data_IF_420782554439
#
_entry.id   IF_420782554439
#
_cell.length_a   1.000
_cell.length_b   1.000
_cell.length_c   1.000
_cell.angle_alpha   90.00
_cell.angle_beta   90.00
_cell.angle_gamma   90.00
#
_symmetry.space_group_name_H-M   'P 1'
#
loop_
_entity.id
_entity.type
_entity.pdbx_description
1 polymer ?
#
# COMPACT_ATOMS: atom_id res chain seq x y z
N UNK A 1 56.74 32.35 28.95
CA UNK A 1 55.39 32.84 29.02
C UNK A 1 54.29 31.88 29.05
N UNK A 2 54.20 30.56 29.47
CA UNK A 2 53.85 29.33 28.98
C UNK A 2 51.33 29.97 29.59
N UNK A 3 51.17 29.41 28.68
CA UNK A 3 49.89 29.97 28.48
C UNK A 3 49.27 28.18 29.19
N UNK A 4 48.90 28.15 30.09
CA UNK A 4 48.11 27.06 31.29
C UNK A 4 46.96 26.90 30.24
N UNK A 5 46.65 25.47 29.41
CA UNK A 5 45.41 25.00 29.25
C UNK A 5 44.52 24.65 29.93
N UNK A 6 43.55 25.42 30.08
CA UNK A 6 42.39 24.99 30.56
C UNK A 6 41.73 24.14 30.13
N UNK A 7 41.70 22.53 30.22
CA UNK A 7 40.91 21.51 29.80
C UNK A 7 39.98 21.60 30.58
N UNK A 8 38.73 21.78 29.74
CA UNK A 8 37.56 21.42 30.96
C UNK A 8 37.35 20.38 31.06
N UNK A 9 37.27 19.43 32.07
CA UNK A 9 36.76 17.91 32.40
C UNK A 9 35.11 18.11 32.49
N UNK A 10 34.68 17.19 31.64
CA UNK A 10 33.10 17.02 31.50
C UNK A 10 32.53 16.42 32.57
N UNK A 11 32.16 16.52 33.23
CA UNK A 11 31.38 15.71 34.67
C UNK A 11 30.48 14.78 34.56
N UNK A 12 30.26 13.81 35.73
CA UNK A 12 29.90 12.66 35.26
C UNK A 12 28.33 13.00 35.52
N UNK A 13 27.60 13.72 35.85
CA UNK A 13 26.09 14.38 36.27
C UNK A 13 25.85 15.16 34.92
N UNK A 14 27.05 15.93 34.62
CA UNK A 14 26.15 16.31 33.05
C UNK A 14 25.91 15.12 32.04
N UNK A 15 27.13 14.40 31.82
CA UNK A 15 26.63 13.21 31.13
C UNK A 15 25.35 12.41 31.21
N UNK A 16 24.94 12.40 32.30
CA UNK A 16 23.92 11.42 33.36
C UNK A 16 23.05 12.30 33.17
N UNK A 17 22.82 13.52 32.93
CA UNK A 17 21.46 14.62 32.72
C UNK A 17 21.49 14.19 31.03
N UNK A 18 22.63 14.59 30.19
CA UNK A 18 22.00 13.90 29.51
C UNK A 18 21.41 13.38 27.79
N UNK A 19 22.03 11.86 28.73
CA UNK A 19 21.43 10.74 28.39
C UNK A 19 20.34 10.34 28.84
N UNK A 20 19.71 10.87 30.28
CA UNK A 20 18.13 10.83 30.46
C UNK A 20 17.16 11.82 29.76
N UNK A 21 17.75 13.11 29.51
CA UNK A 21 16.78 13.63 28.71
C UNK A 21 16.81 13.34 27.38
N UNK A 22 17.85 12.59 26.55
CA UNK A 22 18.07 12.09 25.15
C UNK A 22 16.64 10.79 25.76
N UNK A 23 16.67 9.76 26.48
CA UNK A 23 15.90 9.29 26.69
C UNK A 23 14.57 9.02 26.79
N UNK A 24 14.16 10.45 27.61
CA UNK A 24 12.61 10.10 27.69
C UNK A 24 11.98 11.40 26.20
N UNK A 25 12.83 11.91 26.08
CA UNK A 25 12.47 12.29 24.64
C UNK A 25 12.40 11.11 23.51
N UNK A 26 13.72 9.83 23.23
CA UNK A 26 13.41 9.04 22.33
C UNK A 26 12.24 8.35 22.86
N UNK A 27 11.49 8.30 23.90
CA UNK A 27 10.27 7.70 24.39
C UNK A 27 9.17 8.12 23.81
N UNK A 28 9.20 9.09 23.67
CA UNK A 28 7.52 9.92 23.33
C UNK A 28 7.66 9.48 21.47
N UNK A 29 8.86 9.96 20.90
CA UNK A 29 8.75 10.08 19.40
C UNK A 29 8.55 8.40 18.94
N UNK A 30 8.96 7.80 19.55
CA UNK A 30 8.72 6.08 18.90
C UNK A 30 7.51 5.92 19.10
N UNK A 31 6.38 6.56 19.68
CA UNK A 31 5.21 5.66 20.06
C UNK A 31 4.43 6.88 18.88
N UNK A 32 5.00 8.05 18.13
CA UNK A 32 4.38 8.33 16.96
C UNK A 32 4.66 8.33 16.11
N UNK A 33 6.02 7.57 15.92
CA UNK A 33 6.63 7.25 14.33
C UNK A 33 5.51 5.94 13.96
N UNK A 34 5.33 4.73 14.29
CA UNK A 34 4.60 3.75 14.64
C UNK A 34 3.07 4.45 13.30
N UNK A 35 2.59 5.62 13.74
CA UNK A 35 1.02 6.25 12.89
C UNK A 35 1.66 6.57 11.84
N UNK A 36 3.01 7.23 11.53
CA UNK A 36 3.39 8.17 10.65
C UNK A 36 3.94 7.22 9.68
N UNK A 37 4.66 6.08 10.28
CA UNK A 37 4.86 4.70 9.04
C UNK A 37 3.61 4.01 8.17
N UNK A 38 2.21 3.89 9.27
CA UNK A 38 1.29 3.33 8.48
C UNK A 38 0.25 4.24 7.82
N UNK A 39 0.37 5.83 7.79
CA UNK A 39 0.49 6.44 6.88
C UNK A 39 0.98 6.70 5.57
N UNK A 40 2.08 6.98 5.66
CA UNK A 40 3.38 6.73 4.37
C UNK A 40 2.66 5.08 3.58
N UNK A 41 2.74 4.48 4.36
CA UNK A 41 2.64 2.65 3.87
C UNK A 41 1.00 3.25 2.39
N UNK A 42 0.10 3.66 3.11
CA UNK A 42 -1.31 4.19 2.76
C UNK A 42 -0.61 4.67 1.40
N UNK A 43 -0.05 6.33 1.52
CA UNK A 43 0.17 6.98 0.36
C UNK A 43 1.01 6.63 -0.72
N UNK A 44 2.04 5.41 -0.20
CA UNK A 44 2.82 4.78 -1.05
C UNK A 44 1.99 3.93 -2.17
N UNK A 45 1.08 3.30 -1.34
CA UNK A 45 0.33 2.33 -1.86
C UNK A 45 -1.28 2.43 -3.06
N UNK A 46 -1.38 3.96 -2.23
CA UNK A 46 -2.33 4.79 -3.35
C UNK A 46 -1.78 5.45 -4.57
N UNK A 47 -0.88 5.60 -4.25
CA UNK A 47 0.18 6.04 -5.10
C UNK A 47 0.55 5.36 -6.40
N UNK A 48 0.86 3.97 -6.04
CA UNK A 48 1.13 2.79 -6.96
C UNK A 48 0.11 2.27 -7.57
N UNK A 49 -1.32 1.70 -7.19
CA UNK A 49 -2.41 1.95 -7.57
C UNK A 49 -3.57 3.32 -8.49
N UNK A 50 -3.05 4.14 -8.39
CA UNK A 50 -2.81 5.09 -9.57
C UNK A 50 -2.40 5.03 -10.66
N UNK A 51 -0.53 4.27 -10.08
CA UNK A 51 -0.31 4.25 -11.44
C UNK A 51 -0.16 2.87 -12.39
N UNK A 52 -0.68 1.96 -11.46
CA UNK A 52 -1.70 0.84 -11.68
C UNK A 52 -3.25 1.04 -13.09
N UNK A 53 -3.47 2.10 -12.47
CA UNK A 53 -5.39 2.43 -13.07
C UNK A 53 -4.67 3.24 -14.27
N UNK A 54 -3.91 4.39 -14.64
CA UNK A 54 -3.44 4.95 -15.73
C UNK A 54 -2.86 4.08 -16.67
N UNK A 55 -1.85 3.19 -16.53
CA UNK A 55 -1.65 2.02 -17.70
C UNK A 55 -2.91 1.28 -17.60
N UNK A 56 -4.04 0.73 -16.71
CA UNK A 56 -4.97 0.46 -17.33
C UNK A 56 -5.86 1.54 -18.18
N UNK A 57 -5.73 2.41 -18.30
CA UNK A 57 -7.19 3.63 -19.04
C UNK A 57 -6.24 3.42 -20.25
N UNK A 58 -4.44 3.68 -20.32
CA UNK A 58 -3.97 3.97 -21.55
C UNK A 58 -4.13 2.30 -22.77
N UNK A 59 -4.27 1.43 -21.27
CA UNK A 59 -4.14 0.05 -22.60
C UNK A 59 -5.57 0.07 -23.10
N UNK A 60 -6.96 0.84 -22.34
CA UNK A 60 -7.84 0.92 -22.59
C UNK A 60 -8.24 1.89 -24.18
N UNK A 61 -7.68 2.54 -24.23
CA UNK A 61 -7.33 3.38 -25.53
C UNK A 61 -6.36 2.77 -26.52
N UNK A 62 -5.44 2.09 -26.18
CA UNK A 62 -5.14 1.15 -27.26
C UNK A 62 -6.14 -0.06 -27.76
N UNK A 63 -6.34 -0.74 -26.95
CA UNK A 63 -6.94 -2.47 -27.01
C UNK A 63 -8.44 -2.22 -27.60
N UNK A 64 -9.11 -1.33 -27.11
CA UNK A 64 -10.84 -0.63 -26.80
C UNK A 64 -11.22 -1.39 -26.10
N UNK A 65 -10.15 -2.40 -25.23
CA UNK A 65 -10.75 -2.85 -23.91
C UNK A 65 -9.42 -2.92 -22.87
N UNK A 66 -9.64 -3.41 -22.01
CA UNK A 66 -8.91 -3.35 -20.59
C UNK A 66 -8.56 -5.12 -20.96
N UNK A 67 -7.38 -4.61 -20.14
CA UNK A 67 -6.33 -5.97 -19.97
C UNK A 67 -7.18 -7.09 -19.22
N UNK A 68 -6.55 -8.44 -19.85
CA UNK A 68 -7.61 -9.50 -19.06
C UNK A 68 -7.25 -9.85 -17.74
N UNK A 69 -8.08 -10.34 -16.63
CA UNK A 69 -7.71 -11.18 -15.39
C UNK A 69 -6.68 -12.01 -15.54
N UNK A 70 -6.00 -11.86 -14.59
CA UNK A 70 -4.89 -12.54 -14.45
C UNK A 70 -4.81 -13.95 -13.37
N UNK A 71 -4.16 -14.63 -12.62
CA UNK A 71 -4.28 -15.42 -11.41
C UNK A 71 -3.50 -14.22 -10.22
N UNK A 72 -4.62 -14.31 -9.13
CA UNK A 72 -3.80 -13.54 -8.26
C UNK A 72 -2.23 -13.23 -7.79
N UNK A 73 -1.80 -12.22 -7.30
CA UNK A 73 -0.11 -12.21 -7.56
C UNK A 73 0.54 -12.19 -8.88
N UNK A 74 -0.13 -12.36 -10.18
CA UNK A 74 0.32 -12.22 -11.30
C UNK A 74 0.24 -11.06 -11.72
N UNK A 75 1.30 -10.30 -12.09
CA UNK A 75 1.21 -8.84 -13.36
C UNK A 75 0.70 -9.20 -14.34
N UNK A 76 -0.61 -8.24 -14.45
CA UNK A 76 -1.20 -8.63 -16.30
C UNK A 76 -0.19 -7.28 -16.88
N UNK A 77 -0.35 -8.39 -17.98
CA UNK A 77 0.19 -7.46 -19.20
C UNK A 77 -0.48 -6.23 -19.97
N UNK A 78 -0.38 -5.29 -19.37
CA UNK A 78 -0.66 -3.85 -20.70
C UNK A 78 0.13 -3.80 -21.34
N UNK A 79 -1.00 -3.69 -22.86
CA UNK A 79 -0.68 -3.71 -23.89
C UNK A 79 0.86 -2.37 -24.27
N UNK A 80 1.34 -2.22 -24.53
CA UNK A 80 2.85 -1.08 -24.67
C UNK A 80 4.27 -1.38 -23.47
N UNK A 81 4.72 -0.38 -23.32
CA UNK A 81 5.46 -0.06 -21.86
C UNK A 81 4.44 1.24 -21.30
N UNK A 82 3.91 0.87 -21.02
CA UNK A 82 2.72 1.68 -19.90
C UNK A 82 3.46 1.84 -18.44
N UNK A 83 3.93 0.59 -18.19
CA UNK A 83 4.09 0.20 -16.95
C UNK A 83 5.48 -0.91 -17.03
N UNK A 84 6.62 -0.42 -16.65
CA UNK A 84 7.83 -0.91 -17.12
C UNK A 84 7.96 -2.24 -15.89
N UNK A 85 7.57 -2.20 -14.96
CA UNK A 85 7.38 -2.77 -13.81
C UNK A 85 6.20 -3.09 -12.89
N UNK A 86 5.84 -3.95 -12.67
CA UNK A 86 4.64 -4.33 -11.63
C UNK A 86 4.91 -3.63 -10.15
N UNK A 87 4.06 -2.19 -9.74
CA UNK A 87 4.86 -1.87 -8.49
C UNK A 87 4.83 -2.87 -7.23
N UNK A 88 4.98 -2.85 -6.30
CA UNK A 88 5.24 -3.91 -4.95
C UNK A 88 4.53 -3.27 -4.07
N UNK A 89 3.40 -3.90 -3.35
CA UNK A 89 3.48 -2.90 -1.92
C UNK A 89 4.01 -3.04 -1.01
N UNK A 90 3.74 -1.81 -0.13
CA UNK A 90 5.00 -1.50 0.86
C UNK A 90 5.06 -2.82 2.14
N UNK A 91 3.75 -3.85 2.09
CA UNK A 91 3.67 -4.40 3.24
C UNK A 91 4.24 -6.06 2.50
N UNK A 92 5.38 -6.65 3.57
CA UNK A 92 5.70 -7.92 3.07
C UNK A 92 4.92 -9.13 2.89
N UNK A 93 5.08 -9.77 1.98
CA UNK A 93 4.15 -10.91 1.16
C UNK A 93 2.68 -9.94 0.95
N UNK A 94 2.85 -9.05 0.63
CA UNK A 94 1.72 -8.21 -0.99
C UNK A 94 1.95 -8.23 -2.05
N UNK A 95 0.82 -8.35 -2.54
CA UNK A 95 0.91 -8.44 -4.07
C UNK A 95 -0.06 -7.51 -4.52
N UNK A 96 0.03 -6.73 -5.94
CA UNK A 96 -1.25 -6.35 -6.15
C UNK A 96 -1.60 -7.19 -7.33
N UNK A 97 -3.16 -7.17 -7.61
CA UNK A 97 -3.56 -7.65 -8.14
C UNK A 97 -4.98 -7.04 -9.41
N UNK A 98 -5.27 -7.45 -10.07
CA UNK A 98 -5.76 -6.48 -11.60
C UNK A 98 -7.26 -7.53 -11.71
N UNK A 99 -8.16 -7.03 -11.16
CA UNK A 99 -9.31 -8.00 -10.90
C UNK A 99 -9.75 -7.18 -12.69
N UNK A 100 -10.45 -8.05 -13.38
CA UNK A 100 -11.14 -7.58 -14.45
C UNK A 100 -12.24 -8.74 -14.94
N UNK A 101 -13.31 -8.71 -14.45
CA UNK A 101 -14.29 -9.33 -14.50
C UNK A 101 -15.73 -8.80 -15.67
N UNK A 102 -15.12 -8.42 -16.70
CA UNK A 102 -16.57 -7.88 -17.51
C UNK A 102 -17.04 -8.40 -18.40
N UNK A 103 -17.06 -9.98 -17.90
CA UNK A 103 -17.69 -11.09 -18.84
C UNK A 103 -19.00 -11.27 -18.83
N UNK A 104 -19.93 -9.66 -19.25
CA UNK A 104 -21.08 -10.17 -19.96
C UNK A 104 -22.34 -10.65 -18.46
N UNK A 105 -21.52 -10.37 -17.63
CA UNK A 105 -22.58 -10.43 -16.29
C UNK A 105 -23.14 -9.47 -15.92
N UNK A 106 -24.79 -8.56 -15.06
CA UNK A 106 -24.80 -7.79 -14.33
C UNK A 106 -23.86 -7.75 -13.13
N UNK A 107 -23.49 -6.86 -12.97
CA UNK A 107 -22.69 -6.17 -11.46
C UNK A 107 -21.12 -6.94 -11.71
N UNK A 108 -20.73 -6.53 -12.54
CA UNK A 108 -19.23 -6.47 -12.70
C UNK A 108 -18.06 -4.87 -13.04
N UNK A 109 -16.94 -4.76 -12.44
CA UNK A 109 -16.52 -3.84 -12.57
C UNK A 109 -15.17 -4.28 -12.32
N UNK A 110 -14.21 -2.88 -12.53
CA UNK A 110 -12.31 -3.29 -12.84
C UNK A 110 -12.11 -2.66 -11.56
N UNK A 111 -10.88 -3.33 -10.83
CA UNK A 111 -10.12 -3.07 -9.79
C UNK A 111 -9.01 -3.54 -9.25
N UNK A 112 -8.49 -2.66 -8.71
CA UNK A 112 -7.02 -3.56 -8.40
C UNK A 112 -6.97 -3.42 -6.78
N UNK A 113 -6.98 -4.85 -6.64
CA UNK A 113 -6.74 -5.37 -5.28
C UNK A 113 -5.48 -5.70 -4.17
N UNK A 114 -5.13 -5.18 -3.03
CA UNK A 114 -3.75 -5.56 -2.88
C UNK A 114 -4.43 -7.09 -1.71
N UNK A 115 -3.13 -8.34 -2.12
CA UNK A 115 -3.79 -8.98 -1.70
C UNK A 115 -2.53 -9.50 -0.90
N UNK A 116 -2.59 -10.61 0.20
CA UNK A 116 -1.63 -11.15 1.35
C UNK A 116 -1.22 -12.65 0.29
N UNK A 117 -0.44 -12.83 -0.05
CA UNK A 117 0.30 -14.15 -0.54
C UNK A 117 0.24 -15.09 -0.12
N UNK A 118 -0.22 -16.35 0.51
CA UNK A 118 0.40 -17.34 1.63
C UNK A 118 0.99 -18.71 0.73
N UNK A 119 1.43 -18.75 -1.10
CA UNK A 119 1.50 -19.70 -1.37
C UNK A 119 0.79 -20.99 -2.12
N UNK A 120 -0.55 -20.39 -2.84
CA UNK A 120 -1.18 -21.41 -3.35
C UNK A 120 -2.25 -20.64 -3.58
N UNK A 121 -3.12 -21.27 -4.96
CA UNK A 121 -4.13 -20.23 -5.62
C UNK A 121 -5.10 -20.95 -4.51
N UNK A 122 -6.44 -19.99 -4.66
CA UNK A 122 -7.46 -19.98 -3.84
C UNK A 122 -7.68 -19.12 -1.90
N UNK A 123 -6.22 -19.40 -1.43
CA UNK A 123 -6.41 -18.51 -0.41
C UNK A 123 -5.24 -17.38 -0.31
N UNK A 124 -6.08 -16.56 -1.24
CA UNK A 124 -5.54 -15.27 -0.99
C UNK A 124 -6.71 -13.94 -0.12
N UNK A 125 -6.06 -13.30 0.82
CA UNK A 125 -6.97 -12.79 2.06
C UNK A 125 -6.25 -11.29 1.81
N UNK A 126 -7.52 -10.64 0.67
CA UNK A 126 -7.73 -9.44 0.06
C UNK A 126 -7.53 -8.03 1.25
N UNK A 127 -6.82 -7.76 1.11
CA UNK A 127 -6.26 -6.23 2.03
C UNK A 127 -7.45 -5.15 2.08
N UNK A 128 -7.08 -4.39 0.85
CA UNK A 128 -7.14 -3.31 0.40
C UNK A 128 -7.72 -3.44 -1.38
N UNK A 129 -8.76 -2.41 -1.59
CA UNK A 129 -9.26 -2.52 -2.78
C UNK A 129 -8.71 -0.84 -3.66
N UNK A 130 -9.05 -1.23 -4.86
CA UNK A 130 -9.12 0.61 -5.78
C UNK A 130 -10.02 0.00 -6.74
N UNK A 131 -11.09 0.68 -6.66
CA UNK A 131 -11.90 0.84 -7.79
C UNK A 131 -11.57 1.56 -9.12
N UNK A 132 -11.69 1.37 -10.68
CA UNK A 132 -11.31 1.86 -11.70
C UNK A 132 -12.53 3.02 -12.27
N UNK A 133 -13.87 2.12 -12.02
CA UNK A 133 -14.75 2.54 -12.81
C UNK A 133 -15.89 3.87 -11.65
N UNK A 134 -16.40 4.48 -11.94
CA UNK A 134 -17.20 6.02 -11.95
C UNK A 134 -18.50 5.43 -12.52
N UNK A 135 -19.25 4.28 -12.92
CA UNK A 135 -20.33 4.21 -12.55
C UNK A 135 -20.94 3.08 -12.50
N UNK A 136 -21.02 2.52 -11.00
CA UNK A 136 -21.56 1.39 -10.67
C UNK A 136 -20.35 0.80 -9.53
N UNK A 137 -21.25 -0.03 -8.52
CA UNK A 137 -20.97 -0.62 -7.48
C UNK A 137 -19.57 -1.46 -7.58
N UNK A 138 -18.36 -2.16 -6.85
CA UNK A 138 -17.68 -2.50 -6.88
C UNK A 138 -17.71 -3.98 -6.11
N UNK A 139 -18.46 -4.71 -6.88
CA UNK A 139 -18.66 -6.15 -6.41
C UNK A 139 -17.58 -6.92 -6.09
N UNK A 140 -17.33 -7.72 -5.38
CA UNK A 140 -16.98 -8.65 -4.88
C UNK A 140 -17.13 -10.36 -5.15
N UNK A 141 -16.67 -10.81 -6.69
CA UNK A 141 -16.69 -12.05 -6.53
C UNK A 141 -17.49 -12.34 -7.78
N UNK A 142 -17.56 -13.40 -8.27
CA UNK A 142 -18.50 -13.79 -9.26
C UNK A 142 -19.79 -14.73 -8.89
N UNK A 143 -20.81 -14.28 -8.65
CA UNK A 143 -22.21 -14.77 -8.20
C UNK A 143 -23.24 -13.98 -7.63
N UNK A 144 -23.12 -12.67 -8.15
CA UNK A 144 -23.87 -11.89 -7.67
C UNK A 144 -24.63 -11.42 -5.92
N UNK A 145 -23.56 -11.95 -5.12
CA UNK A 145 -23.99 -11.59 -3.95
C UNK A 145 -23.06 -9.99 -3.38
N UNK A 146 -24.30 -8.99 -3.48
CA UNK A 146 -24.28 -7.62 -3.00
C UNK A 146 -23.57 -7.59 -2.11
N UNK A 147 -22.09 -8.37 -1.56
CA UNK A 147 -21.32 -8.01 -0.60
C UNK A 147 -20.68 -6.26 -1.30
N UNK A 148 -21.80 -5.41 -1.02
CA UNK A 148 -21.66 -3.83 -0.94
C UNK A 148 -20.34 -3.78 0.04
N UNK A 149 -19.07 -4.36 -0.07
CA UNK A 149 -18.30 -4.15 0.96
C UNK A 149 -17.92 -2.57 0.41
N UNK A 150 -18.71 -1.41 1.56
CA UNK A 150 -18.48 0.36 1.18
C UNK A 150 -16.88 -0.31 1.16
N UNK A 151 -16.42 0.17 -0.16
CA UNK A 151 -14.95 0.72 0.01
C UNK A 151 -14.43 1.10 0.89
N UNK A 152 -13.48 0.36 1.38
CA UNK A 152 -13.03 0.30 2.67
C UNK A 152 -12.39 2.16 2.50
N UNK A 153 -13.05 2.43 3.40
CA UNK A 153 -13.54 3.97 3.00
C UNK A 153 -12.35 4.48 2.85
N UNK A 154 -12.00 5.58 1.98
CA UNK A 154 -10.88 6.71 1.86
C UNK A 154 -10.72 7.43 3.19
N UNK A 155 -11.72 6.68 4.50
CA UNK A 155 -11.48 7.00 5.76
C UNK A 155 -10.32 6.41 6.23
N UNK A 156 -10.03 5.09 6.14
CA UNK A 156 -8.74 4.43 6.56
C UNK A 156 -7.31 5.16 5.44
N UNK A 157 -7.19 6.52 6.45
CA UNK A 157 -6.00 6.94 6.00
C UNK A 157 -4.57 6.33 6.37
N UNK A 158 -4.27 4.60 6.46
CA UNK A 158 -3.39 4.36 7.13
C UNK A 158 -3.39 2.83 6.77
N UNK A 159 -2.37 2.24 6.31
CA UNK A 159 -2.11 0.68 5.90
C UNK A 159 -1.28 0.02 7.50
N UNK A 160 -1.68 -0.91 8.12
CA UNK A 160 -1.38 -1.47 8.70
C UNK A 160 -0.58 -3.16 8.52
N UNK A 161 0.85 -3.78 7.94
CA UNK A 161 1.29 -5.29 7.61
C UNK A 161 0.84 -6.51 8.45
N UNK A 162 0.07 -5.70 9.71
CA UNK A 162 -0.46 -7.50 10.61
C UNK A 162 -1.27 -7.85 10.50
N UNK A 163 -1.90 -7.77 9.19
CA UNK A 163 -3.54 -8.43 9.12
C UNK A 163 -3.58 -9.68 8.41
N UNK A 164 -3.13 -10.78 9.75
CA UNK A 164 -3.02 -12.02 9.77
C UNK A 164 -4.70 -12.34 10.18
#
# INVERSE_FOLDING_TARGET
MNKEKNSLAFTLIELLVVISVIGLLASVILISLNSVRDKARYSRMLADMKQITQAGELDLDVRGSYAPDVGAGEATAFVGTYLSAWPKPPCPNWDYDWDNWLDGTPNQGMRITAVNWNGGSGNYRRKFYYCMTTSGTCYLGSGGSPYEIPIQDYSAKTVTCNEN
#
